data_IF_086311470292
#
_entry.id   IF_086311470292
#
_cell.length_a   1.000
_cell.length_b   1.000
_cell.length_c   1.000
_cell.angle_alpha   90.00
_cell.angle_beta   90.00
_cell.angle_gamma   90.00
#
_symmetry.space_group_name_H-M   'P 1'
#
loop_
_entity.id
_entity.type
_entity.pdbx_description
1 polymer ?
#
# COMPACT_ATOMS: atom_id res chain seq x y z
N UNK A 1 5.15 -14.74 -21.11
CA UNK A 1 3.68 -15.45 -21.30
C UNK A 1 3.11 -16.15 -20.25
N UNK A 2 1.78 -15.33 -19.60
CA UNK A 2 1.54 -15.44 -18.61
C UNK A 2 -0.31 -16.27 -18.26
N UNK A 3 0.20 -17.17 -18.17
CA UNK A 3 -0.45 -18.61 -18.05
C UNK A 3 -1.88 -17.98 -17.13
N UNK A 4 -2.99 -18.93 -17.46
CA UNK A 4 -4.50 -18.16 -17.38
C UNK A 4 -4.70 -18.11 -15.86
N UNK A 5 -4.43 -17.09 -15.45
CA UNK A 5 -4.85 -17.07 -13.76
C UNK A 5 -6.12 -17.08 -13.57
N UNK A 6 -6.63 -17.71 -12.76
CA UNK A 6 -8.39 -17.81 -12.27
C UNK A 6 -8.08 -17.79 -10.80
N UNK A 7 -9.08 -17.27 -10.34
CA UNK A 7 -9.48 -16.69 -9.00
C UNK A 7 -10.61 -17.72 -8.93
N UNK A 8 -10.80 -18.29 -8.21
CA UNK A 8 -11.77 -19.53 -7.70
C UNK A 8 -12.46 -18.99 -6.55
N UNK A 9 -13.42 -18.78 -6.29
CA UNK A 9 -14.03 -18.00 -5.51
C UNK A 9 -14.49 -18.89 -4.47
N UNK A 10 -14.03 -19.00 -3.08
CA UNK A 10 -14.59 -20.00 -2.04
C UNK A 10 -15.54 -19.54 -1.29
N UNK A 11 -16.43 -18.81 -1.41
CA UNK A 11 -17.56 -18.51 -0.67
C UNK A 11 -17.14 -17.33 0.36
N UNK A 12 -17.06 -17.56 1.52
CA UNK A 12 -16.69 -16.33 2.61
C UNK A 12 -15.19 -16.83 3.12
N UNK A 13 -14.40 -17.63 2.34
CA UNK A 13 -12.54 -18.18 2.64
C UNK A 13 -11.92 -17.21 2.62
N UNK A 14 -11.42 -17.41 3.75
CA UNK A 14 -9.77 -16.33 4.13
C UNK A 14 -8.46 -16.74 3.03
N UNK A 15 -9.00 -17.68 1.98
CA UNK A 15 -7.98 -18.52 1.24
C UNK A 15 -8.61 -18.71 -0.25
N UNK A 16 -7.91 -18.12 -0.88
CA UNK A 16 -7.74 -17.92 -2.39
C UNK A 16 -7.34 -19.19 -3.23
N UNK A 17 -7.95 -19.45 -4.25
CA UNK A 17 -7.35 -20.91 -4.85
C UNK A 17 -7.12 -20.27 -6.61
N UNK A 18 -5.75 -20.15 -6.74
CA UNK A 18 -4.84 -20.01 -7.77
C UNK A 18 -4.81 -21.41 -8.68
N UNK A 19 -5.23 -21.31 -9.94
CA UNK A 19 -5.13 -21.93 -11.09
C UNK A 19 -3.96 -21.60 -11.90
N UNK A 20 -3.23 -22.50 -12.35
CA UNK A 20 -2.30 -22.77 -13.45
C UNK A 20 -2.66 -23.57 -14.39
N UNK A 21 -2.53 -23.69 -15.64
CA UNK A 21 -2.23 -24.28 -16.73
C UNK A 21 -1.49 -23.93 -17.51
N UNK A 22 -0.08 -24.86 -17.97
CA UNK A 22 0.45 -24.87 -19.42
C UNK A 22 0.59 -26.01 -19.14
N UNK A 23 0.64 -26.29 -20.61
CA UNK A 23 1.40 -27.36 -21.56
C UNK A 23 1.12 -28.62 -20.81
N UNK A 24 -0.52 -28.77 -20.41
CA UNK A 24 -0.78 -30.20 -19.91
C UNK A 24 -0.49 -29.90 -18.21
N UNK A 25 0.73 -29.31 -18.25
CA UNK A 25 0.65 -29.67 -16.28
C UNK A 25 0.20 -28.71 -15.86
N UNK A 26 -0.86 -28.98 -14.47
CA UNK A 26 -1.96 -28.47 -13.93
C UNK A 26 -1.23 -28.28 -12.27
N UNK A 27 -1.21 -26.98 -12.16
CA UNK A 27 -0.69 -26.24 -10.78
C UNK A 27 -1.50 -25.71 -10.00
N UNK A 28 -2.13 -25.89 -8.83
CA UNK A 28 -3.53 -25.63 -7.71
C UNK A 28 -2.92 -25.38 -6.70
N UNK A 29 -2.88 -24.02 -6.23
CA UNK A 29 -2.57 -23.64 -4.92
C UNK A 29 -3.48 -22.60 -4.42
N UNK A 30 -3.67 -23.59 -3.09
CA UNK A 30 -4.57 -22.41 -1.78
C UNK A 30 -3.62 -21.89 -1.28
N UNK A 31 -3.79 -20.08 -1.49
CA UNK A 31 -3.30 -19.03 -1.13
C UNK A 31 -4.23 -18.41 -0.20
N UNK A 32 -3.29 -17.69 1.13
CA UNK A 32 -4.31 -16.64 1.90
C UNK A 32 -4.06 -15.40 1.29
N UNK A 33 -4.55 -14.34 0.76
CA UNK A 33 -4.27 -12.92 0.59
C UNK A 33 -3.40 -12.45 1.42
N UNK A 34 -2.80 -11.82 1.30
CA UNK A 34 -1.95 -11.01 2.36
C UNK A 34 -3.29 -10.15 2.61
N UNK A 35 -3.27 -9.89 4.18
CA UNK A 35 -3.70 -8.36 4.60
C UNK A 35 -3.24 -7.32 3.99
N UNK A 36 -4.06 -6.36 3.39
CA UNK A 36 -3.26 -4.95 3.15
C UNK A 36 -2.48 -4.37 4.36
N UNK A 37 -1.42 -4.19 4.13
CA UNK A 37 -0.36 -3.94 5.30
C UNK A 37 -1.14 -2.44 5.29
N UNK A 38 -1.88 -2.40 7.12
CA UNK A 38 -2.17 -1.65 7.32
C UNK A 38 -1.56 -0.46 7.52
N UNK A 39 -1.66 0.48 6.61
CA UNK A 39 -0.39 1.67 7.35
C UNK A 39 -0.54 2.01 9.26
N UNK A 40 0.14 1.52 10.14
CA UNK A 40 0.08 1.85 10.90
C UNK A 40 -0.05 3.59 11.31
N UNK A 41 -0.70 3.71 12.29
CA UNK A 41 -0.73 5.34 12.64
C UNK A 41 0.53 6.16 12.78
N UNK A 42 1.43 5.56 13.10
CA UNK A 42 2.57 6.37 12.66
C UNK A 42 3.39 6.43 11.34
N UNK A 43 2.98 5.74 10.33
CA UNK A 43 3.12 6.06 8.92
C UNK A 43 2.27 6.81 8.24
N UNK A 44 1.22 6.42 8.87
CA UNK A 44 -0.11 8.19 8.29
C UNK A 44 0.73 9.65 9.02
N UNK A 45 0.96 9.43 9.87
CA UNK A 45 1.50 10.83 10.50
C UNK A 45 2.74 11.29 9.79
N UNK A 46 3.78 10.31 9.60
CA UNK A 46 4.69 10.47 8.79
C UNK A 46 4.23 11.16 7.53
N UNK A 47 3.77 10.54 6.13
CA UNK A 47 3.14 10.66 5.66
C UNK A 47 2.35 12.05 5.20
N UNK A 48 1.60 12.42 6.10
CA UNK A 48 1.21 13.55 6.50
C UNK A 48 2.10 14.71 6.64
N UNK A 49 2.81 14.45 7.86
CA UNK A 49 4.17 15.37 7.91
C UNK A 49 4.99 15.40 6.43
N UNK A 50 5.31 14.99 5.99
CA UNK A 50 5.75 14.33 4.64
C UNK A 50 5.15 15.41 3.36
N UNK A 51 3.81 15.44 3.59
CA UNK A 51 3.32 16.20 2.47
C UNK A 51 3.14 17.82 2.93
N UNK A 52 2.68 18.17 3.80
CA UNK A 52 3.25 19.39 5.12
C UNK A 52 4.53 19.84 4.36
N UNK A 53 5.13 19.67 4.60
CA UNK A 53 6.91 19.62 4.51
C UNK A 53 7.12 19.96 2.35
N UNK A 54 6.05 19.20 1.76
CA UNK A 54 6.11 19.63 0.67
C UNK A 54 6.07 20.58 0.02
N UNK A 55 4.44 20.94 0.55
CA UNK A 55 3.56 22.25 0.33
C UNK A 55 4.23 23.10 0.81
N UNK A 56 4.84 23.25 2.06
CA UNK A 56 5.74 24.66 1.95
C UNK A 56 7.10 24.88 2.09
N UNK A 57 7.50 25.42 0.81
CA UNK A 57 8.63 25.99 0.32
C UNK A 57 9.63 26.59 1.65
N UNK A 58 9.17 27.03 2.78
CA UNK A 58 9.88 27.61 4.27
C UNK A 58 9.51 26.88 5.36
N UNK A 59 9.05 25.36 4.97
CA UNK A 59 9.11 24.14 6.14
C UNK A 59 10.53 24.35 7.59
N UNK A 60 11.13 24.61 6.50
CA UNK A 60 12.69 24.13 7.30
C UNK A 60 13.28 25.53 7.72
N UNK A 61 12.30 26.43 7.65
CA UNK A 61 12.44 28.26 8.36
C UNK A 61 12.32 28.19 9.16
N UNK A 62 13.03 27.70 10.13
CA UNK A 62 12.33 27.88 11.13
C UNK A 62 12.11 29.56 11.99
N UNK A 63 11.02 29.27 12.52
CA UNK A 63 10.37 30.66 13.04
C UNK A 63 10.04 32.01 12.42
N UNK A 64 9.63 32.17 11.70
CA UNK A 64 9.26 33.38 10.51
C UNK A 64 8.62 34.42 11.89
N UNK A 65 9.27 34.72 13.16
CA UNK A 65 8.94 36.14 13.76
C UNK A 65 9.34 36.87 13.10
N UNK A 66 9.03 37.74 11.75
CA UNK A 66 9.06 39.46 11.93
C UNK A 66 8.55 40.25 12.65
N UNK A 67 9.50 40.60 13.62
CA UNK A 67 9.51 41.77 14.18
C UNK A 67 9.09 43.12 13.07
N UNK A 68 7.58 43.33 13.43
CA UNK A 68 7.22 44.52 12.41
C UNK A 68 7.95 45.45 13.49
N UNK A 69 8.73 45.92 13.03
CA UNK A 69 9.04 48.14 13.48
C UNK A 69 9.25 48.35 15.36
N UNK A 70 10.27 48.16 15.22
CA UNK A 70 11.04 49.16 15.99
C UNK A 70 10.88 51.09 16.01
#
# INVERSE_FOLDING_TARGET
>A
IGPGKKNIPIGKSKIQLVYWAEIGYHLSLALRPEAPSQSNPEERILEETRLAMQADPDWGVGCKTQRHGA
#
